data_IF_162612900785
#
_entry.id   IF_162612900785
#
_cell.length_a   1.000
_cell.length_b   1.000
_cell.length_c   1.000
_cell.angle_alpha   90.00
_cell.angle_beta   90.00
_cell.angle_gamma   90.00
#
_symmetry.space_group_name_H-M   'P 1'
#
loop_
_entity.id
_entity.type
_entity.pdbx_description
1 polymer ?
#
# COMPACT_ATOMS: atom_id res chain seq x y z
N UNK A 1 29.08 -1.73 53.29
CA UNK A 1 27.80 -2.91 53.63
C UNK A 1 27.01 -2.13 51.89
N UNK A 2 27.07 -3.17 51.28
CA UNK A 2 26.25 -3.70 49.94
C UNK A 2 25.02 -3.07 49.90
N UNK A 3 23.94 -2.43 49.14
CA UNK A 3 22.53 -2.02 48.95
C UNK A 3 22.60 -1.68 47.88
N UNK A 4 22.07 -1.92 46.51
CA UNK A 4 21.14 -1.41 45.58
C UNK A 4 20.88 0.16 44.27
N UNK A 5 21.73 -0.15 43.10
CA UNK A 5 21.13 0.27 42.47
C UNK A 5 20.75 -0.64 41.76
N UNK A 6 19.41 0.40 41.47
CA UNK A 6 17.78 0.07 41.05
C UNK A 6 17.94 0.34 39.88
N UNK A 7 18.65 -0.97 38.91
CA UNK A 7 18.70 -0.60 37.29
C UNK A 7 17.60 -0.42 36.79
N UNK A 8 17.38 0.94 36.37
CA UNK A 8 16.59 0.93 34.98
C UNK A 8 16.66 0.06 34.28
N UNK A 9 15.71 -0.51 34.08
CA UNK A 9 15.65 -1.45 32.80
C UNK A 9 14.45 -0.95 32.20
N UNK A 10 14.55 -0.23 31.51
CA UNK A 10 13.64 0.25 30.12
C UNK A 10 13.60 -0.75 29.26
N UNK A 11 12.43 -1.30 29.13
CA UNK A 11 12.06 -2.13 27.89
C UNK A 11 12.27 -1.04 27.09
N UNK A 12 13.19 -1.34 25.87
CA UNK A 12 13.19 -0.78 24.62
C UNK A 12 12.34 -1.67 24.00
N UNK A 13 11.11 -1.46 23.46
CA UNK A 13 9.87 -2.51 23.65
C UNK A 13 10.46 -2.17 21.31
N UNK A 14 11.25 -3.14 21.15
CA UNK A 14 11.73 -2.74 19.32
C UNK A 14 10.39 -3.51 18.73
N UNK A 15 9.52 -2.25 18.81
CA UNK A 15 8.35 -2.44 17.39
C UNK A 15 9.26 -3.37 16.45
N UNK A 16 9.14 -4.66 16.47
CA UNK A 16 9.64 -5.80 15.65
C UNK A 16 8.49 -5.62 14.63
N UNK A 17 8.41 -5.06 13.21
CA UNK A 17 7.78 -5.59 12.27
C UNK A 17 7.64 -7.09 11.92
N UNK A 18 7.14 -7.81 12.00
CA UNK A 18 7.46 -8.57 10.97
C UNK A 18 8.04 -8.76 9.55
N UNK A 19 9.12 -9.76 8.59
CA UNK A 19 9.43 -9.56 7.51
C UNK A 19 8.27 -9.71 6.49
N UNK A 20 6.91 -10.24 6.25
CA UNK A 20 6.29 -10.35 5.86
C UNK A 20 5.57 -9.05 5.45
N UNK A 21 5.23 -8.00 6.82
CA UNK A 21 4.34 -7.11 6.83
C UNK A 21 5.47 -5.89 6.47
N UNK A 22 6.84 -6.35 6.78
CA UNK A 22 7.76 -5.37 6.12
C UNK A 22 7.67 -5.19 4.17
N UNK A 23 7.58 -6.63 3.79
CA UNK A 23 7.51 -6.79 2.31
C UNK A 23 7.05 -6.43 1.94
N UNK A 24 5.29 -6.82 2.91
CA UNK A 24 3.97 -5.90 2.40
C UNK A 24 3.78 -4.77 2.03
N UNK A 25 5.00 -3.99 3.51
CA UNK A 25 4.43 -2.36 2.81
C UNK A 25 6.02 -1.60 2.07
N UNK A 26 6.61 -2.53 1.85
CA UNK A 26 7.95 -2.19 0.35
C UNK A 26 6.78 -2.32 -0.96
N UNK A 27 6.71 -3.51 -1.19
CA UNK A 27 6.00 -3.65 -2.28
C UNK A 27 4.82 -2.82 -2.69
N UNK A 28 3.89 -2.32 -1.30
CA UNK A 28 2.84 -1.38 -1.29
C UNK A 28 2.97 -0.07 -1.94
N UNK A 29 4.31 0.53 -1.31
CA UNK A 29 5.07 1.92 -1.75
C UNK A 29 5.47 1.67 -3.10
N UNK A 30 5.93 0.51 -3.79
CA UNK A 30 6.46 0.27 -4.94
C UNK A 30 5.27 0.28 -5.90
N UNK A 31 3.99 0.02 -5.66
CA UNK A 31 3.00 -0.02 -6.04
C UNK A 31 2.39 1.41 -6.24
N UNK A 32 2.51 2.10 -5.31
CA UNK A 32 1.51 3.29 -4.82
C UNK A 32 1.57 4.39 -6.35
N UNK A 33 2.56 4.92 -6.69
CA UNK A 33 2.55 5.89 -7.96
C UNK A 33 1.58 5.05 -8.69
N UNK A 34 2.10 4.12 -9.33
CA UNK A 34 0.81 3.03 -10.74
C UNK A 34 -0.09 3.23 -9.95
N UNK A 35 -0.63 2.87 -9.19
CA UNK A 35 -2.25 2.76 -8.53
C UNK A 35 -2.76 4.12 -8.50
N UNK A 36 -1.69 5.40 -8.14
CA UNK A 36 -2.44 6.71 -7.75
C UNK A 36 -2.51 6.95 -9.43
N UNK A 37 -1.93 6.70 -10.53
CA UNK A 37 -1.99 7.31 -11.64
C UNK A 37 -3.37 6.25 -12.48
N UNK A 38 -3.26 5.33 -12.07
CA UNK A 38 -4.37 4.50 -12.82
C UNK A 38 -5.77 5.17 -12.14
N UNK A 39 -6.06 5.71 -10.81
CA UNK A 39 -6.86 6.10 -10.10
C UNK A 39 -7.07 7.69 -10.83
N UNK A 40 -6.60 8.43 -11.09
CA UNK A 40 -6.32 9.56 -11.99
C UNK A 40 -7.06 9.22 -13.49
N UNK A 41 -6.69 8.80 -13.77
CA UNK A 41 -6.99 8.40 -15.00
C UNK A 41 -7.95 7.59 -15.45
N UNK A 42 -8.60 6.61 -13.87
CA UNK A 42 -10.50 6.32 -13.81
C UNK A 42 -11.15 7.54 -13.79
N UNK A 43 -10.40 8.59 -13.30
CA UNK A 43 -11.87 9.65 -13.00
C UNK A 43 -11.38 10.70 -14.29
N UNK A 44 -10.19 10.54 -14.90
CA UNK A 44 -10.43 11.92 -15.91
C UNK A 44 -11.22 10.92 -17.30
N UNK A 45 -10.96 9.58 -17.16
CA UNK A 45 -11.76 8.89 -18.12
C UNK A 45 -13.37 9.13 -18.18
N UNK A 46 -13.94 9.18 -17.00
CA UNK A 46 -15.89 9.42 -16.11
C UNK A 46 -15.92 10.37 -16.65
N UNK A 47 -14.58 11.67 -16.72
CA UNK A 47 -15.06 13.13 -17.34
C UNK A 47 -15.32 13.40 -18.02
N UNK A 48 -14.54 12.75 -19.20
CA UNK A 48 -14.27 12.71 -20.61
C UNK A 48 -15.38 12.04 -21.02
N UNK A 49 -16.37 11.00 -20.14
CA UNK A 49 -17.57 10.00 -21.07
C UNK A 49 -18.33 11.20 -20.61
N UNK A 50 -18.59 11.86 -19.41
CA UNK A 50 -19.71 12.88 -19.06
C UNK A 50 -19.82 14.28 -20.14
N UNK A 51 -18.88 14.55 -20.08
CA UNK A 51 -18.39 15.26 -21.68
C UNK A 51 -18.46 15.41 -23.12
N UNK A 52 -18.60 14.16 -23.55
CA UNK A 52 -18.36 13.79 -24.23
C UNK A 52 -17.38 13.77 -25.55
N UNK A 53 -16.37 14.01 -24.79
CA UNK A 53 -15.17 14.45 -25.44
C UNK A 53 -14.36 12.92 -25.82
N UNK A 54 -14.77 13.02 -27.06
CA UNK A 54 -14.21 11.11 -27.88
C UNK A 54 -12.91 10.81 -28.10
N UNK A 55 -12.12 11.98 -28.41
CA UNK A 55 -10.95 12.28 -28.94
C UNK A 55 -9.75 11.97 -27.86
N UNK A 56 -10.37 12.79 -26.74
CA UNK A 56 -9.58 12.66 -25.00
C UNK A 56 -10.12 11.08 -24.75
N UNK A 57 -11.00 11.05 -25.07
CA UNK A 57 -11.43 9.28 -24.01
C UNK A 57 -10.20 8.26 -24.29
N UNK A 58 -10.72 8.20 -25.96
CA UNK A 58 -9.56 7.12 -26.45
C UNK A 58 -7.97 7.10 -25.95
N UNK A 59 -7.58 8.17 -25.92
CA UNK A 59 -6.23 8.81 -25.33
C UNK A 59 -6.05 8.44 -23.87
N UNK A 60 -6.65 8.67 -23.03
CA UNK A 60 -7.16 8.38 -21.42
C UNK A 60 -6.81 6.86 -21.45
N UNK A 61 -7.88 6.17 -22.28
CA UNK A 61 -8.10 4.36 -21.97
C UNK A 61 -6.65 3.79 -22.46
N UNK A 62 -6.17 4.36 -23.88
CA UNK A 62 -5.58 3.59 -24.07
C UNK A 62 -3.64 3.37 -23.18
N UNK A 63 -3.64 4.97 -22.60
CA UNK A 63 -2.77 4.97 -21.03
C UNK A 63 -2.86 3.95 -20.11
N UNK A 64 -4.42 4.04 -20.03
CA UNK A 64 -4.63 2.90 -18.53
C UNK A 64 -3.85 1.52 -18.85
N UNK A 65 -4.60 1.49 -20.17
CA UNK A 65 -4.42 0.16 -20.66
C UNK A 65 -2.93 -0.51 -20.53
N UNK A 66 -2.19 0.60 -21.14
CA UNK A 66 -0.61 0.56 -21.27
C UNK A 66 -0.04 0.48 -19.61
N UNK A 67 -0.58 1.02 -18.97
CA UNK A 67 -0.18 1.35 -17.67
C UNK A 67 -1.11 -1.10 -16.66
N UNK A 68 -1.75 -1.22 -17.47
CA UNK A 68 -1.82 -2.37 -16.74
C UNK A 68 -1.29 -3.35 -17.53
N UNK A 69 -1.26 -3.02 -18.90
CA UNK A 69 -0.01 -4.20 -19.67
C UNK A 69 1.47 -4.69 -18.82
N UNK A 70 1.95 -3.29 -17.90
CA UNK A 70 3.34 -3.48 -17.24
C UNK A 70 3.28 -4.85 -16.87
N UNK A 71 3.91 -5.67 -17.11
CA UNK A 71 4.65 -7.09 -16.74
C UNK A 71 5.23 -6.89 -15.09
N UNK A 72 6.19 -5.61 -14.79
CA UNK A 72 6.62 -5.96 -13.49
C UNK A 72 5.69 -5.27 -12.27
N UNK A 73 4.16 -4.47 -12.72
CA UNK A 73 3.51 -3.99 -12.21
C UNK A 73 2.55 -4.93 -11.62
N UNK A 74 2.38 -5.75 -12.68
CA UNK A 74 1.48 -7.36 -12.69
C UNK A 74 2.11 -7.88 -11.58
N UNK A 75 3.62 -7.99 -11.49
CA UNK A 75 4.63 -9.36 -10.71
C UNK A 75 4.29 -9.31 -9.37
N UNK A 76 4.51 -7.55 -9.51
CA UNK A 76 4.33 -6.82 -7.97
C UNK A 76 2.93 -6.59 -7.38
N UNK A 77 1.72 -6.82 -7.99
CA UNK A 77 0.52 -6.98 -7.92
C UNK A 77 0.30 -8.19 -7.20
N UNK A 78 0.74 -9.02 -8.32
CA UNK A 78 0.83 -10.77 -7.57
C UNK A 78 1.51 -10.34 -6.04
N UNK A 79 2.31 -10.41 -6.22
CA UNK A 79 2.90 -10.61 -4.64
C UNK A 79 2.77 -9.91 -3.46
N UNK A 80 1.90 -8.74 -3.96
CA UNK A 80 0.98 -7.71 -2.73
C UNK A 80 0.01 -9.08 -2.68
N UNK A 81 -0.72 -9.51 -3.72
CA UNK A 81 -2.04 -10.71 -2.85
C UNK A 81 -1.88 -11.63 -2.55
N UNK A 82 -0.50 -12.30 -2.40
CA UNK A 82 0.18 -13.06 -1.55
C UNK A 82 0.47 -12.98 -0.45
N UNK A 83 1.22 -11.49 0.04
CA UNK A 83 1.48 -11.00 1.26
C UNK A 83 -0.13 -11.05 1.75
N UNK A 84 -1.03 -9.78 1.41
CA UNK A 84 -1.95 -9.92 2.01
C UNK A 84 -3.01 -11.03 2.64
N UNK A 85 -2.89 -12.08 2.00
CA UNK A 85 -3.08 -13.25 2.20
C UNK A 85 -2.48 -13.85 3.55
N UNK A 86 -1.65 -13.72 3.94
CA UNK A 86 -0.55 -13.88 5.38
C UNK A 86 -0.56 -12.86 6.26
N UNK A 87 -0.47 -11.14 5.93
CA UNK A 87 -0.52 -10.24 6.70
C UNK A 87 -1.91 -9.68 6.98
N UNK A 88 -2.83 -9.87 6.69
CA UNK A 88 -3.90 -9.22 6.79
C UNK A 88 -5.21 -10.62 7.38
N UNK A 89 -6.27 -10.67 7.84
CA UNK A 89 -7.37 -11.33 7.76
C UNK A 89 -8.68 -11.42 6.89
N UNK A 90 -9.34 -11.82 6.91
CA UNK A 90 -10.58 -11.65 5.79
C UNK A 90 -10.90 -10.78 5.82
N UNK A 91 -11.17 -9.71 7.12
CA UNK A 91 -11.76 -8.05 7.68
C UNK A 91 -10.91 -7.31 6.95
N UNK A 92 -9.62 -7.64 6.69
CA UNK A 92 -8.42 -6.57 6.09
C UNK A 92 -7.61 -6.29 7.48
N UNK A 93 -7.97 -6.54 8.61
CA UNK A 93 -6.99 -6.37 9.86
C UNK A 93 -5.43 -7.15 9.88
N UNK A 94 -4.45 -6.06 10.35
CA UNK A 94 -2.89 -7.00 10.42
C UNK A 94 -3.68 -8.24 11.50
N UNK A 95 -2.78 -9.86 11.33
CA UNK A 95 -3.46 -10.82 11.93
C UNK A 95 -2.42 -10.66 13.28
N UNK A 96 -1.03 -9.98 13.18
CA UNK A 96 0.00 -9.89 14.36
C UNK A 96 -0.40 -8.19 14.55
N UNK A 97 -0.52 -8.42 15.96
CA UNK A 97 -0.51 -6.87 16.98
C UNK A 97 0.62 -6.33 16.54
N UNK A 98 1.78 -6.50 16.32
CA UNK A 98 2.83 -6.14 16.06
C UNK A 98 3.04 -5.51 14.71
N UNK A 99 2.14 -5.65 13.61
CA UNK A 99 2.13 -4.77 12.59
C UNK A 99 1.28 -3.70 12.30
N UNK A 100 0.10 -3.64 13.36
CA UNK A 100 -0.93 -2.78 13.22
C UNK A 100 -0.60 -1.47 13.07
N UNK A 101 0.04 -0.93 13.86
CA UNK A 101 0.98 0.63 13.65
C UNK A 101 1.15 1.03 12.38
N UNK A 102 1.89 0.34 11.82
CA UNK A 102 2.94 0.04 10.81
C UNK A 102 1.73 0.12 9.31
N UNK A 103 1.09 -0.97 9.73
CA UNK A 103 0.15 -1.39 8.41
C UNK A 103 -1.06 -0.09 8.36
N UNK A 104 -1.68 0.33 9.28
CA UNK A 104 -2.52 1.22 9.63
C UNK A 104 -1.88 2.64 8.85
N UNK A 105 -0.78 2.78 9.57
CA UNK A 105 -0.08 4.61 9.17
C UNK A 105 0.18 4.22 7.83
N UNK A 106 0.51 3.09 6.92
CA UNK A 106 0.67 3.23 5.79
C UNK A 106 -0.62 3.45 4.77
N UNK A 107 -1.50 2.51 5.03
CA UNK A 107 -3.12 2.45 4.90
C UNK A 107 -3.27 3.86 4.23
N UNK A 108 -3.51 4.82 5.61
CA UNK A 108 -4.05 6.08 5.57
C UNK A 108 -3.09 7.15 4.96
N UNK A 109 -2.16 6.89 4.97
CA UNK A 109 -0.68 7.66 4.11
C UNK A 109 -1.25 7.74 2.54
N UNK A 110 -1.52 6.06 2.18
CA UNK A 110 -1.76 5.82 0.77
C UNK A 110 -3.13 6.57 0.36
N UNK A 111 -4.07 6.44 1.00
CA UNK A 111 -4.88 6.86 0.68
C UNK A 111 -4.86 8.68 0.39
N UNK A 112 -4.39 9.32 1.41
CA UNK A 112 -4.42 10.97 1.12
C UNK A 112 -3.65 11.26 0.17
N UNK A 113 -2.34 10.46 -0.32
CA UNK A 113 -1.38 10.55 -1.58
C UNK A 113 -2.04 10.64 -2.54
N UNK A 114 -2.75 9.75 -2.84
CA UNK A 114 -3.55 9.37 -4.08
C UNK A 114 -4.95 10.51 -4.45
N UNK A 115 -5.28 11.07 -3.55
CA UNK A 115 -6.11 11.99 -3.69
C UNK A 115 -5.93 13.39 -4.84
#
# INVERSE_FOLDING_TARGET
MRRWLVMLLWPWVALAITPDAQEFLDVSAKLEPVQCEKRKLRRAIVLAEVEKRTADLEVLRQRFEQLNADPQTARLEKRLAVLQARVLDSQGHPRNPEDLDAISFQQRQAFYRCE
#
